data_IF_950484124975
#
_entry.id   IF_950484124975
#
_cell.length_a   1.000
_cell.length_b   1.000
_cell.length_c   1.000
_cell.angle_alpha   90.00
_cell.angle_beta   90.00
_cell.angle_gamma   90.00
#
_symmetry.space_group_name_H-M   'P 1'
#
loop_
_entity.id
_entity.type
_entity.pdbx_description
1 polymer ?
#
# COMPACT_ATOMS: atom_id res chain seq x y z
N UNK A 1 -20.18 -19.58 -13.38
CA UNK A 1 -19.55 -18.22 -13.85
C UNK A 1 -18.46 -18.70 -13.96
N UNK A 2 -17.78 -18.48 -15.53
CA UNK A 2 -16.28 -19.11 -15.20
C UNK A 2 -15.15 -17.74 -14.44
N UNK A 3 -14.52 -17.89 -14.02
CA UNK A 3 -13.51 -16.73 -13.52
C UNK A 3 -12.71 -15.72 -14.58
N UNK A 4 -13.02 -14.52 -14.58
CA UNK A 4 -12.17 -13.72 -15.74
C UNK A 4 -10.90 -13.90 -15.09
N UNK A 5 -9.96 -13.93 -16.37
CA UNK A 5 -8.54 -14.40 -16.49
C UNK A 5 -7.88 -12.93 -17.16
N UNK A 6 -6.58 -12.64 -16.26
CA UNK A 6 -5.75 -11.92 -16.88
C UNK A 6 -4.99 -11.66 -18.26
N UNK A 7 -5.47 -10.94 -18.94
CA UNK A 7 -5.57 -11.07 -20.65
C UNK A 7 -3.76 -11.40 -20.87
N UNK A 8 -2.70 -10.58 -19.89
CA UNK A 8 -1.29 -10.96 -20.23
C UNK A 8 -0.37 -10.88 -18.77
N UNK A 9 0.73 -11.39 -18.86
CA UNK A 9 2.08 -11.47 -18.00
C UNK A 9 1.99 -10.48 -17.21
N UNK A 10 2.42 -9.15 -17.99
CA UNK A 10 2.75 -8.22 -18.03
C UNK A 10 1.41 -7.37 -16.79
N UNK A 11 0.51 -7.83 -17.27
CA UNK A 11 -1.12 -7.22 -16.62
C UNK A 11 -0.98 -7.77 -15.32
N UNK A 12 -0.53 -9.09 -15.36
CA UNK A 12 -0.47 -9.93 -14.00
C UNK A 12 0.36 -9.16 -12.74
N UNK A 13 1.60 -9.14 -13.94
CA UNK A 13 2.95 -7.89 -12.65
C UNK A 13 2.25 -6.44 -12.19
N UNK A 14 1.66 -5.96 -13.30
CA UNK A 14 1.52 -4.27 -12.75
C UNK A 14 0.60 -4.35 -11.83
N UNK A 15 -0.90 -5.38 -12.05
CA UNK A 15 -2.17 -5.38 -10.94
C UNK A 15 -1.34 -6.02 -9.37
N UNK A 16 -0.32 -7.11 -9.70
CA UNK A 16 0.22 -7.64 -8.46
C UNK A 16 1.09 -6.52 -7.60
N UNK A 17 1.56 -5.71 -8.17
CA UNK A 17 2.69 -4.76 -8.37
C UNK A 17 1.79 -3.33 -7.27
N UNK A 18 0.72 -3.10 -8.44
CA UNK A 18 -0.33 -2.02 -7.84
C UNK A 18 -1.44 -2.29 -7.03
N UNK A 19 -1.55 -3.97 -6.05
CA UNK A 19 -1.66 -3.90 -5.01
C UNK A 19 -0.74 -3.89 -4.16
N UNK A 20 0.61 -3.92 -4.34
CA UNK A 20 1.58 -3.96 -3.17
C UNK A 20 2.03 -2.32 -3.04
N UNK A 21 2.34 -1.95 -4.45
CA UNK A 21 2.84 -0.70 -3.92
C UNK A 21 1.10 0.65 -4.25
N UNK A 22 1.20 0.72 -2.78
CA UNK A 22 0.17 1.50 -2.67
C UNK A 22 0.45 3.35 -1.66
N UNK A 23 -0.28 3.51 -1.18
CA UNK A 23 0.08 4.88 -0.12
C UNK A 23 0.99 4.25 1.00
N UNK A 24 0.97 3.23 1.53
CA UNK A 24 1.71 2.85 2.16
C UNK A 24 2.98 2.64 2.14
N UNK A 25 3.49 2.67 0.99
CA UNK A 25 4.96 2.87 0.34
C UNK A 25 5.23 4.63 -0.10
N UNK A 26 3.95 4.88 -0.45
CA UNK A 26 4.52 6.21 -0.78
C UNK A 26 4.57 7.65 -0.28
N UNK A 27 3.65 7.30 1.22
CA UNK A 27 3.46 8.32 1.99
C UNK A 27 4.14 7.52 3.06
N UNK A 28 3.39 6.08 3.30
CA UNK A 28 3.80 5.82 5.06
C UNK A 28 5.24 5.32 5.40
N UNK A 29 5.89 4.38 4.46
CA UNK A 29 7.05 4.50 4.35
C UNK A 29 8.01 5.04 4.72
N UNK A 30 8.30 6.12 3.44
CA UNK A 30 9.20 7.39 4.21
C UNK A 30 9.49 7.80 5.44
N UNK A 31 7.90 8.27 5.87
CA UNK A 31 7.46 8.51 7.11
C UNK A 31 8.21 7.87 8.40
N UNK A 32 7.88 6.48 8.23
CA UNK A 32 8.31 5.40 9.28
C UNK A 32 9.70 5.24 8.90
N UNK A 33 10.34 5.17 7.88
CA UNK A 33 11.91 4.96 7.63
C UNK A 33 12.90 6.51 8.65
N UNK A 34 11.99 7.50 8.63
CA UNK A 34 12.85 8.57 9.05
C UNK A 34 12.29 8.84 10.65
N UNK A 35 11.16 7.89 11.06
CA UNK A 35 11.18 7.48 12.62
C UNK A 35 11.65 6.72 13.10
N UNK A 36 12.05 5.53 12.52
CA UNK A 36 12.43 4.60 12.67
C UNK A 36 14.26 4.52 12.76
N UNK A 37 15.00 5.40 12.69
CA UNK A 37 16.12 5.39 12.32
C UNK A 37 16.89 5.37 11.28
N UNK A 38 16.15 5.93 10.09
CA UNK A 38 17.08 5.19 8.76
C UNK A 38 17.08 4.38 8.50
N UNK A 39 18.93 4.20 7.35
CA UNK A 39 18.89 2.81 7.34
C UNK A 39 19.03 1.59 7.84
N UNK A 40 19.15 1.61 9.38
CA UNK A 40 18.52 0.47 9.90
C UNK A 40 17.20 0.07 9.80
N UNK A 41 16.17 1.16 9.87
CA UNK A 41 14.64 0.67 9.55
C UNK A 41 14.91 -0.11 8.13
N UNK A 42 15.35 0.17 7.42
CA UNK A 42 15.30 -0.09 5.74
C UNK A 42 15.99 -1.16 5.57
N UNK A 43 16.99 -1.53 6.24
CA UNK A 43 17.77 -2.98 6.30
C UNK A 43 16.56 -3.94 6.74
N UNK A 44 16.53 -3.67 8.27
CA UNK A 44 15.29 -5.12 9.00
C UNK A 44 14.19 -4.97 7.70
N UNK A 45 13.58 -3.51 7.44
CA UNK A 45 12.45 -3.87 6.09
C UNK A 45 12.59 -4.73 5.52
N UNK A 46 13.71 -4.79 4.49
CA UNK A 46 14.21 -6.13 3.60
C UNK A 46 14.53 -6.96 3.85
N UNK A 47 15.02 -7.15 5.11
CA UNK A 47 15.29 -8.76 5.69
C UNK A 47 13.79 -9.38 5.90
N UNK A 48 12.90 -8.45 6.40
CA UNK A 48 11.53 -9.16 6.75
C UNK A 48 10.47 -9.23 5.75
N UNK A 49 11.28 -8.46 4.30
CA UNK A 49 10.28 -8.80 3.16
C UNK A 49 10.92 -10.27 2.53
N UNK A 50 12.52 -10.08 2.97
CA UNK A 50 12.74 -11.70 2.40
C UNK A 50 12.27 -12.73 2.96
N UNK A 51 12.41 -12.53 4.39
CA UNK A 51 12.43 -14.11 4.77
C UNK A 51 10.77 -14.22 5.76
N UNK A 52 10.04 -13.37 5.87
CA UNK A 52 8.71 -13.25 5.98
C UNK A 52 7.37 -13.21 4.90
N UNK A 53 8.12 -12.17 3.82
CA UNK A 53 7.22 -10.90 2.77
C UNK A 53 7.01 -12.53 1.79
N UNK A 54 7.91 -12.75 1.17
CA UNK A 54 8.14 -13.71 0.08
C UNK A 54 7.71 -15.41 0.02
N UNK A 55 8.01 -16.21 1.49
CA UNK A 55 7.50 -16.93 1.78
C UNK A 55 5.75 -16.94 2.19
N UNK A 56 5.30 -16.18 2.45
CA UNK A 56 3.66 -15.90 2.95
C UNK A 56 3.16 -15.68 1.61
N UNK A 57 3.32 -14.66 0.62
CA UNK A 57 3.02 -14.45 -0.60
C UNK A 57 3.04 -15.59 -1.68
N UNK A 58 4.48 -16.57 -1.33
CA UNK A 58 3.92 -17.72 -2.29
C UNK A 58 2.69 -18.47 -1.77
N UNK A 59 2.72 -18.58 -0.48
CA UNK A 59 1.85 -19.48 0.44
C UNK A 59 0.20 -19.18 -0.17
N UNK A 60 0.17 -17.97 -0.48
CA UNK A 60 -1.09 -17.17 -0.56
C UNK A 60 -1.77 -17.19 -2.17
N UNK A 61 -0.36 -17.23 -2.81
CA UNK A 61 -0.52 -17.32 -4.27
C UNK A 61 -0.41 -19.04 -4.48
N UNK A 62 -0.24 -19.85 -4.13
CA UNK A 62 -0.04 -21.45 -4.06
C UNK A 62 -2.00 -21.70 -3.64
N UNK A 63 -2.49 -21.21 -2.61
CA UNK A 63 -4.03 -21.02 -1.77
C UNK A 63 -4.59 -20.72 -2.89
N UNK A 64 -4.50 -19.72 -3.69
CA UNK A 64 -5.33 -19.31 -4.47
C UNK A 64 -5.46 -19.55 -6.21
N UNK A 65 -4.36 -20.60 -6.16
CA UNK A 65 -4.01 -21.00 -7.58
C UNK A 65 -4.61 -22.84 -7.09
N UNK A 66 -4.52 -23.35 -6.45
CA UNK A 66 -5.14 -24.80 -5.93
C UNK A 66 -6.62 -24.74 -6.07
N UNK A 67 -6.88 -23.66 -5.71
CA UNK A 67 -8.53 -23.65 -5.74
C UNK A 67 -9.48 -22.92 -6.69
N UNK A 68 -8.52 -21.84 -7.27
CA UNK A 68 -9.56 -20.85 -7.93
C UNK A 68 -10.99 -20.49 -7.51
N UNK A 69 -10.77 -20.16 -6.43
CA UNK A 69 -12.33 -19.49 -6.05
C UNK A 69 -11.60 -18.42 -4.64
N UNK A 70 -12.58 -17.56 -4.10
CA UNK A 70 -13.02 -16.43 -2.88
C UNK A 70 -11.81 -17.21 -2.07
N UNK A 71 -11.04 -16.50 -1.65
CA UNK A 71 -10.14 -16.33 -0.30
C UNK A 71 -10.89 -17.39 0.93
N UNK A 72 -12.37 -17.23 1.54
CA UNK A 72 -12.91 -18.38 1.95
C UNK A 72 -13.35 -19.81 1.72
N UNK A 73 -13.71 -19.41 0.32
CA UNK A 73 -14.12 -21.00 -0.32
C UNK A 73 -12.67 -21.55 -0.92
N UNK A 74 -11.94 -20.87 -0.76
CA UNK A 74 -10.54 -21.47 -1.47
C UNK A 74 -9.73 -22.51 -0.12
N UNK A 75 -10.01 -21.71 1.36
CA UNK A 75 -9.85 -23.08 2.39
C UNK A 75 -11.24 -23.96 2.36
N UNK A 76 -12.31 -23.59 2.37
CA UNK A 76 -12.99 -24.92 2.67
C UNK A 76 -13.22 -25.80 1.58
N UNK A 77 -12.42 -25.47 -0.12
CA UNK A 77 -12.24 -26.48 -0.99
C UNK A 77 -10.57 -26.79 -0.22
N UNK A 78 -10.06 -26.64 0.25
CA UNK A 78 -8.51 -27.57 0.18
C UNK A 78 -8.91 -27.75 1.56
N UNK A 79 -9.16 -27.34 2.74
CA UNK A 79 -9.54 -27.98 3.95
C UNK A 79 -9.99 -29.92 3.74
N UNK A 80 -9.13 -30.46 5.16
CA UNK A 80 -9.49 -31.78 4.81
C UNK A 80 -10.72 -32.02 5.78
N UNK A 81 -11.67 -33.33 6.15
CA UNK A 81 -12.48 -33.40 7.27
C UNK A 81 -11.53 -33.04 8.43
N UNK A 82 -12.56 -32.17 9.10
CA UNK A 82 -12.65 -32.02 10.72
C UNK A 82 -11.25 -30.93 10.88
N UNK A 83 -10.72 -30.26 9.67
CA UNK A 83 -10.05 -29.17 9.72
C UNK A 83 -10.66 -28.11 9.90
N UNK A 84 -10.28 -26.51 10.26
CA UNK A 84 -11.35 -25.26 10.21
C UNK A 84 -10.66 -24.05 9.39
N UNK A 85 -9.95 -24.41 8.25
CA UNK A 85 -9.18 -23.51 7.87
C UNK A 85 -10.18 -22.48 7.16
N UNK A 86 -11.31 -22.68 7.00
CA UNK A 86 -12.16 -21.59 6.64
C UNK A 86 -12.33 -20.40 7.18
N UNK A 87 -12.16 -20.84 8.68
CA UNK A 87 -12.20 -19.58 9.70
C UNK A 87 -11.06 -18.25 8.98
N UNK A 88 -10.10 -18.67 8.79
CA UNK A 88 -9.23 -18.33 8.51
C UNK A 88 -9.19 -17.28 7.43
N UNK A 89 -10.28 -17.77 5.82
CA UNK A 89 -10.93 -17.10 5.52
C UNK A 89 -11.76 -15.76 5.90
N UNK A 90 -12.51 -16.22 6.72
CA UNK A 90 -13.37 -14.84 7.34
C UNK A 90 -12.97 -13.91 7.99
N UNK A 91 -11.51 -14.17 8.79
CA UNK A 91 -10.55 -13.27 9.50
C UNK A 91 -9.82 -12.05 8.25
N UNK A 92 -9.53 -13.32 6.81
CA UNK A 92 -8.91 -12.39 6.10
C UNK A 92 -9.86 -11.50 5.13
N UNK A 93 -11.19 -11.73 5.22
CA UNK A 93 -12.21 -11.05 4.64
C UNK A 93 -12.71 -10.04 5.65
N UNK A 94 -12.87 -10.07 6.98
CA UNK A 94 -12.86 -9.07 8.17
C UNK A 94 -11.61 -7.75 7.63
N UNK A 95 -10.34 -7.90 7.85
CA UNK A 95 -9.15 -7.39 7.14
C UNK A 95 -9.35 -6.48 6.65
N UNK A 96 -10.02 -7.04 5.15
CA UNK A 96 -10.00 -6.61 4.12
C UNK A 96 -11.12 -4.63 3.97
N UNK A 97 -12.32 -5.51 4.60
CA UNK A 97 -12.81 -4.74 5.17
C UNK A 97 -12.67 -3.54 6.05
N UNK A 98 -11.60 -3.98 7.38
CA UNK A 98 -11.16 -2.97 7.39
C UNK A 98 -10.47 -1.87 7.11
N UNK A 99 -9.30 -2.49 6.90
CA UNK A 99 -8.27 -2.06 4.76
C UNK A 99 -9.47 -1.09 4.30
N UNK A 100 -10.01 -1.28 4.04
CA UNK A 100 -11.07 -0.46 3.10
C UNK A 100 -11.51 0.61 3.63
N UNK A 101 -12.44 0.58 4.58
CA UNK A 101 -12.39 1.58 5.77
C UNK A 101 -11.43 3.25 5.23
N UNK A 102 -10.09 2.73 6.06
CA UNK A 102 -9.07 3.42 6.36
C UNK A 102 -8.57 3.76 4.92
N UNK A 103 -8.12 3.30 4.03
CA UNK A 103 -7.93 3.43 2.65
C UNK A 103 -9.14 4.63 1.91
N UNK A 104 -9.79 4.44 1.51
CA UNK A 104 -10.74 5.15 1.37
C UNK A 104 -11.04 6.24 2.10
N UNK A 105 -10.92 6.39 3.19
CA UNK A 105 -10.83 8.02 4.16
C UNK A 105 -9.49 8.50 3.26
N UNK A 106 -8.50 7.74 3.96
CA UNK A 106 -6.67 8.27 3.21
C UNK A 106 -7.08 8.43 1.87
N UNK A 107 -7.53 7.62 0.64
CA UNK A 107 -7.82 8.11 -0.30
C UNK A 107 -8.53 9.67 -0.73
N UNK A 108 -9.00 9.69 0.03
CA UNK A 108 -9.99 10.80 0.28
C UNK A 108 -9.19 12.11 0.56
N UNK A 109 -8.39 12.08 1.78
CA UNK A 109 -7.29 13.12 1.61
C UNK A 109 -6.29 13.41 0.87
N UNK A 110 -5.72 12.56 -0.06
CA UNK A 110 -5.02 12.48 -1.15
C UNK A 110 -5.60 13.37 -2.38
N UNK A 111 -6.68 12.55 -2.29
CA UNK A 111 -7.92 13.85 -3.85
C UNK A 111 -8.02 14.77 -3.74
N UNK A 112 -8.25 15.24 -2.35
CA UNK A 112 -8.67 16.97 -1.81
C UNK A 112 -6.97 17.28 -1.64
N UNK A 113 -5.86 16.70 -1.19
CA UNK A 113 -4.43 17.52 -1.38
C UNK A 113 -4.42 17.93 -3.07
N UNK A 114 -4.22 16.46 -3.78
CA UNK A 114 -4.18 17.11 -5.36
C UNK A 114 -4.93 18.41 -5.69
N UNK A 115 -6.67 18.39 -5.31
CA UNK A 115 -7.21 19.37 -5.63
C UNK A 115 -6.99 20.18 -4.81
N UNK A 116 -6.25 20.97 -3.67
CA UNK A 116 -5.69 22.06 -3.23
C UNK A 116 -4.19 22.43 -3.99
N UNK A 117 -3.55 21.65 -4.28
CA UNK A 117 -2.14 21.92 -5.06
C UNK A 117 -2.56 22.49 -6.62
N UNK A 118 -3.23 21.14 -7.12
CA UNK A 118 -3.69 21.90 -8.59
C UNK A 118 -4.57 23.21 -8.78
N UNK A 119 -5.35 23.70 -8.08
CA UNK A 119 -6.16 25.06 -7.81
C UNK A 119 -5.37 25.72 -7.13
N UNK A 120 -3.83 25.89 -6.47
CA UNK A 120 -2.81 26.50 -6.01
C UNK A 120 -3.08 27.44 -4.65
N UNK A 121 -4.09 26.29 -4.07
CA UNK A 121 -4.24 26.64 -2.59
C UNK A 121 -3.21 26.71 -1.48
N UNK A 122 -2.09 25.73 -1.77
CA UNK A 122 -1.13 25.81 -0.89
C UNK A 122 0.27 26.61 -1.82
N UNK A 123 0.20 27.62 -2.40
CA UNK A 123 1.12 28.29 -2.75
C UNK A 123 1.54 29.23 -2.08
N UNK A 124 2.18 29.61 -2.02
CA UNK A 124 2.87 30.95 -0.34
C UNK A 124 2.79 30.70 0.96
N UNK A 125 2.28 29.38 1.50
CA UNK A 125 2.07 29.29 2.49
C UNK A 125 3.49 28.42 2.92
N UNK A 126 3.81 28.90 4.47
CA UNK A 126 4.74 27.96 5.12
C UNK A 126 4.29 26.65 5.61
N UNK A 127 5.45 25.76 5.86
CA UNK A 127 5.41 24.27 6.60
C UNK A 127 4.17 24.22 7.18
N UNK A 128 4.03 25.37 8.27
CA UNK A 128 3.43 25.23 9.25
C UNK A 128 1.93 25.65 9.05
N UNK A 129 1.95 26.13 8.02
CA UNK A 129 0.13 26.40 7.74
C UNK A 129 0.06 25.54 6.51
N UNK A 130 0.78 24.92 5.95
CA UNK A 130 0.04 23.68 5.03
C UNK A 130 -0.10 22.53 6.37
N UNK A 131 0.62 22.33 7.20
CA UNK A 131 -0.07 21.04 8.58
C UNK A 131 -1.36 21.74 9.22
N UNK A 132 -1.11 23.51 9.13
CA UNK A 132 -2.50 23.73 9.61
C UNK A 132 -3.62 23.04 8.89
N UNK A 133 -3.53 23.48 7.41
CA UNK A 133 -4.65 23.02 6.49
C UNK A 133 -4.91 21.39 6.83
N UNK A 134 -3.70 20.56 6.93
CA UNK A 134 -4.23 18.98 7.27
C UNK A 134 -5.51 18.76 8.67
N UNK A 135 -4.82 19.94 10.19
CA UNK A 135 -5.54 19.79 10.66
C UNK A 135 -7.01 20.04 10.70
N UNK A 136 -7.27 21.31 9.60
CA UNK A 136 -8.42 21.75 9.25
C UNK A 136 -9.50 21.13 8.64
N UNK A 137 -8.96 19.72 7.85
CA UNK A 137 -9.57 19.11 7.08
C UNK A 137 -9.82 17.61 7.95
N UNK A 138 -8.91 17.31 8.23
CA UNK A 138 -9.48 16.59 9.77
C UNK A 138 -10.32 16.94 10.70
N UNK A 139 -10.56 18.22 11.12
CA UNK A 139 -11.60 19.03 12.11
C UNK A 139 -13.45 19.14 11.07
N UNK A 140 -13.06 18.87 9.73
CA UNK A 140 -14.43 19.03 9.11
C UNK A 140 -14.84 17.75 8.36
N UNK A 141 -15.74 17.17 9.15
CA UNK A 141 -16.18 15.97 8.66
C UNK A 141 -17.21 15.85 7.52
N UNK A 142 -17.70 16.82 6.96
CA UNK A 142 -18.65 16.88 5.82
C UNK A 142 -17.22 16.95 4.42
N UNK A 143 -16.68 17.62 4.23
CA UNK A 143 -15.25 17.55 3.62
C UNK A 143 -14.48 16.25 3.60
N UNK A 144 -14.20 15.58 4.41
CA UNK A 144 -13.69 14.48 4.22
C UNK A 144 -14.37 12.97 3.88
N UNK A 145 -15.80 13.67 4.53
CA UNK A 145 -17.41 12.49 3.70
C UNK A 145 -17.29 12.92 2.15
N UNK A 146 -17.34 14.00 1.56
CA UNK A 146 -17.76 14.05 0.39
C UNK A 146 -16.27 13.51 -0.45
N UNK A 147 -15.05 13.72 -0.08
CA UNK A 147 -13.53 13.24 -0.79
C UNK A 147 -14.05 11.80 -0.90
N UNK A 148 -14.12 11.27 0.52
CA UNK A 148 -14.49 9.78 0.64
C UNK A 148 -15.26 9.26 -0.52
N UNK A 149 -16.68 9.66 -0.49
CA UNK A 149 -17.80 9.39 -1.46
C UNK A 149 -17.28 9.61 -2.55
N UNK A 150 -16.59 10.28 -3.11
CA UNK A 150 -15.65 10.77 -4.82
C UNK A 150 -14.96 9.27 -4.84
N UNK A 151 -14.14 9.25 -4.23
CA UNK A 151 -12.57 7.70 -4.10
C UNK A 151 -13.36 6.46 -4.23
N UNK A 152 -14.76 6.28 -3.35
CA UNK A 152 -15.91 4.99 -3.82
C UNK A 152 -16.18 5.41 -4.81
N UNK A 153 -16.91 6.14 -5.39
CA UNK A 153 -17.58 6.36 -6.28
C UNK A 153 -16.87 5.65 -7.68
N UNK A 154 -15.42 6.29 -7.90
CA UNK A 154 -14.01 6.31 -8.99
C UNK A 154 -14.43 4.92 -8.99
N UNK A 155 -14.05 4.32 -7.30
CA UNK A 155 -13.22 2.68 -7.23
C UNK A 155 -14.78 1.77 -8.05
N UNK A 156 -16.14 2.27 -7.92
CA UNK A 156 -16.80 1.35 -7.89
C UNK A 156 -17.25 1.46 -9.31
N UNK A 157 -17.13 2.77 -10.18
CA UNK A 157 -17.25 2.85 -11.83
C UNK A 157 -16.01 1.70 -12.46
N UNK A 158 -15.02 1.49 -11.50
CA UNK A 158 -13.74 0.93 -12.01
C UNK A 158 -13.87 0.01 -12.27
N UNK A 159 -14.09 -0.77 -11.01
CA UNK A 159 -14.74 -2.10 -10.76
C UNK A 159 -15.70 -2.66 -11.45
N UNK A 160 -16.95 -2.31 -12.11
CA UNK A 160 -18.28 -2.30 -12.59
C UNK A 160 -17.80 -2.70 -14.25
N UNK A 161 -16.60 -1.88 -14.35
CA UNK A 161 -16.08 -2.21 -16.03
C UNK A 161 -15.71 -3.60 -15.91
N UNK A 162 -15.50 -4.42 -15.10
CA UNK A 162 -14.86 -5.57 -14.91
C UNK A 162 -13.55 -5.69 -15.10
N UNK A 163 -12.90 -6.98 -14.68
CA UNK A 163 -11.35 -7.27 -14.46
C UNK A 163 -10.53 -7.01 -15.66
N UNK A 164 -11.02 -6.63 -16.76
CA UNK A 164 -9.93 -6.58 -17.49
C UNK A 164 -10.08 -5.67 -18.20
N UNK A 165 -11.08 -4.60 -18.46
CA UNK A 165 -11.34 -2.97 -19.00
C UNK A 165 -11.76 -2.83 -18.23
N UNK A 166 -11.72 -2.53 -16.82
CA UNK A 166 -11.53 -1.56 -15.23
C UNK A 166 -10.70 -1.67 -15.15
N UNK A 167 -10.62 -2.62 -14.06
CA UNK A 167 -9.18 -2.87 -13.04
C UNK A 167 -7.76 -3.19 -13.75
N UNK A 168 -7.46 -3.99 -14.31
CA UNK A 168 -6.34 -4.29 -15.37
C UNK A 168 -5.65 -2.86 -15.80
N UNK A 169 -6.56 -2.51 -16.59
CA UNK A 169 -6.47 -1.40 -17.59
C UNK A 169 -5.98 -0.07 -17.00
N UNK A 170 -6.82 -0.02 -16.52
CA UNK A 170 -6.66 1.48 -15.30
C UNK A 170 -5.42 1.28 -14.44
N UNK A 171 -5.03 -0.08 -13.64
CA UNK A 171 -4.02 -0.39 -12.43
C UNK A 171 -2.80 -0.08 -13.28
N UNK A 172 -2.83 -0.89 -14.85
CA UNK A 172 -1.84 -0.93 -15.62
C UNK A 172 -0.77 0.92 -16.17
N UNK A 173 -2.18 1.87 -16.30
CA UNK A 173 -1.90 2.89 -16.55
C UNK A 173 -1.06 3.84 -15.61
N UNK A 174 -2.04 3.68 -14.07
CA UNK A 174 -1.63 4.50 -13.21
C UNK A 174 -0.37 3.80 -12.47
N UNK A 175 0.11 2.78 -12.75
CA UNK A 175 1.37 2.20 -12.27
C UNK A 175 2.69 2.56 -12.94
N UNK A 176 2.50 2.51 -14.36
CA UNK A 176 3.37 3.28 -14.84
C UNK A 176 3.66 4.66 -14.99
N UNK A 177 2.39 5.54 -14.76
CA UNK A 177 2.50 7.05 -14.83
C UNK A 177 3.03 7.00 -13.16
N UNK A 178 2.65 6.39 -12.26
CA UNK A 178 3.50 6.46 -10.52
C UNK A 178 5.36 6.10 -10.99
N UNK A 179 5.32 4.89 -11.68
CA UNK A 179 6.88 4.77 -11.65
C UNK A 179 7.48 5.81 -12.48
N UNK A 180 7.22 6.66 -13.50
CA UNK A 180 7.50 7.48 -14.40
C UNK A 180 7.94 8.94 -12.70
N UNK A 181 6.71 9.17 -12.40
CA UNK A 181 6.91 10.14 -11.39
C UNK A 181 7.87 10.21 -10.54
N UNK A 182 7.80 8.64 -9.88
CA UNK A 182 9.02 8.46 -8.60
C UNK A 182 10.32 8.67 -8.89
N UNK A 183 10.10 7.92 -10.40
CA UNK A 183 11.76 8.13 -10.89
C UNK A 183 12.29 10.09 -11.27
N UNK A 184 11.35 10.58 -11.44
CA UNK A 184 11.85 11.87 -12.18
C UNK A 184 11.86 12.78 -10.25
N UNK A 185 11.14 12.17 -9.23
CA UNK A 185 11.36 12.40 -7.99
C UNK A 185 12.43 12.29 -7.66
N UNK A 186 13.00 10.97 -7.61
CA UNK A 186 14.34 10.27 -7.19
C UNK A 186 14.94 11.28 -7.53
N UNK A 187 15.60 11.48 -8.70
CA UNK A 187 16.53 12.14 -9.92
C UNK A 187 16.47 13.64 -9.49
N UNK A 188 15.45 13.74 -9.46
CA UNK A 188 15.30 15.82 -9.25
C UNK A 188 15.88 15.97 -7.21
N UNK A 189 15.79 14.93 -6.53
CA UNK A 189 15.89 14.98 -4.84
C UNK A 189 17.36 14.52 -5.22
N UNK A 190 18.00 14.20 -5.64
CA UNK A 190 19.56 13.93 -6.10
C UNK A 190 20.40 14.91 -6.24
N UNK A 191 19.39 16.32 -6.85
CA UNK A 191 20.52 17.89 -7.39
C UNK A 191 19.73 18.45 -6.22
N UNK A 192 18.96 18.12 -5.23
CA UNK A 192 18.64 19.18 -4.32
C UNK A 192 19.90 19.49 -3.02
N UNK A 193 19.90 20.40 -2.45
CA UNK A 193 20.93 20.83 -1.19
C UNK A 193 20.59 19.89 -0.35
N UNK A 194 21.50 19.37 0.29
CA UNK A 194 20.96 18.08 1.21
C UNK A 194 21.17 16.84 0.83
N UNK A 195 20.99 16.62 -0.52
CA UNK A 195 20.99 15.28 -1.08
C UNK A 195 22.00 14.15 -0.42
N UNK A 196 23.26 14.73 -0.19
CA UNK A 196 24.19 13.25 0.11
C UNK A 196 23.98 12.97 1.75
N UNK A 197 23.22 13.95 2.93
CA UNK A 197 23.22 14.19 3.95
C UNK A 197 21.78 12.81 3.88
N UNK A 198 20.83 13.34 2.92
CA UNK A 198 19.37 12.35 2.60
C UNK A 198 19.63 11.05 2.26
N UNK A 199 20.54 11.03 1.06
CA UNK A 199 21.02 9.40 1.00
C UNK A 199 21.69 8.56 1.99
N UNK A 200 22.58 9.29 3.39
CA UNK A 200 23.34 8.89 3.76
C UNK A 200 22.35 8.34 5.04
N UNK A 201 21.47 9.39 5.23
CA UNK A 201 20.37 9.27 6.37
C UNK A 201 19.95 7.56 6.11
N UNK A 202 19.18 7.51 5.04
CA UNK A 202 18.52 6.55 4.28
C UNK A 202 19.11 5.07 3.86
N UNK A 203 20.47 5.19 3.14
CA UNK A 203 21.10 3.99 3.00
C UNK A 203 22.51 3.64 3.86
N UNK A 204 22.49 4.05 4.70
CA UNK A 204 23.70 3.76 6.07
C UNK A 204 22.83 3.59 6.94
N UNK A 205 22.69 2.05 7.70
CA UNK A 205 22.30 1.45 9.05
C UNK A 205 23.37 2.18 10.12
N UNK A 206 22.16 3.07 10.75
CA UNK A 206 22.77 3.81 12.39
C UNK A 206 22.23 3.40 13.57
N UNK A 207 22.87 1.85 14.07
CA UNK A 207 21.92 1.31 15.53
C UNK A 207 22.42 2.18 16.07
N UNK A 208 22.71 3.13 16.26
CA UNK A 208 22.85 3.73 17.91
C UNK A 208 21.63 4.36 17.35
N UNK A 209 21.71 5.54 16.37
CA UNK A 209 20.04 5.85 16.20
C UNK A 209 18.77 5.02 16.59
N UNK A 210 18.97 3.87 15.98
CA UNK A 210 17.79 2.29 16.36
C UNK A 210 17.71 2.60 17.78
N UNK A 211 18.73 2.69 18.49
CA UNK A 211 18.39 2.23 19.59
C UNK A 211 17.97 3.17 20.59
N UNK A 212 18.38 4.60 20.36
CA UNK A 212 17.69 5.86 20.98
C UNK A 212 15.97 5.54 20.33
N UNK A 213 15.64 5.69 19.73
CA UNK A 213 14.35 5.19 18.81
C UNK A 213 14.00 4.47 19.68
N UNK A 214 13.92 2.82 20.04
CA UNK A 214 13.88 1.81 20.28
C UNK A 214 13.64 0.81 19.68
N UNK A 215 14.44 -0.26 19.69
CA UNK A 215 14.94 -1.65 18.78
C UNK A 215 13.88 -2.04 18.68
N UNK A 216 13.16 -2.41 19.74
CA UNK A 216 11.69 -3.28 20.16
C UNK A 216 10.96 -2.69 19.17
N UNK A 217 10.24 -1.22 19.33
CA UNK A 217 9.58 -0.12 18.13
C UNK A 217 9.99 -0.26 16.72
N UNK A 218 11.14 -0.24 16.22
CA UNK A 218 11.71 -0.18 15.17
C UNK A 218 12.07 -1.64 14.46
N UNK A 219 11.87 -2.72 15.39
CA UNK A 219 11.59 -4.22 14.31
C UNK A 219 10.45 -4.66 14.04
N UNK A 220 8.81 -4.03 15.24
CA UNK A 220 7.79 -4.47 15.28
C UNK A 220 7.25 -3.18 13.82
N UNK A 221 7.97 -2.25 13.87
CA UNK A 221 7.47 -1.19 12.81
C UNK A 221 8.10 -2.00 11.12
N UNK A 222 9.20 -2.16 10.87
CA UNK A 222 10.10 -2.83 9.87
C UNK A 222 8.57 -4.08 9.82
N UNK A 223 8.91 -5.13 10.34
CA UNK A 223 8.02 -5.72 10.26
C UNK A 223 6.28 -6.02 9.66
N UNK A 224 5.60 -5.03 10.58
CA UNK A 224 4.30 -4.52 10.35
C UNK A 224 4.56 -3.49 8.58
N UNK A 225 5.74 -3.10 8.69
CA UNK A 225 6.10 -2.39 7.12
C UNK A 225 5.89 -3.53 6.13
N UNK A 226 6.53 -4.61 6.52
CA UNK A 226 6.86 -5.35 5.38
C UNK A 226 5.51 -6.43 4.69
N UNK A 227 4.53 -6.51 5.85
CA UNK A 227 3.57 -7.48 5.43
C UNK A 227 2.39 -6.29 4.99
N UNK A 228 2.54 -5.11 5.43
CA UNK A 228 1.13 -3.87 4.93
C UNK A 228 2.11 -3.71 3.45
N UNK A 229 3.22 -3.93 2.94
CA UNK A 229 3.65 -3.49 1.67
C UNK A 229 3.21 -4.53 0.75
N UNK A 230 3.43 -5.57 1.27
CA UNK A 230 2.82 -6.69 0.27
C UNK A 230 1.37 -6.94 0.19
N UNK A 231 0.89 -6.27 1.11
CA UNK A 231 -0.78 -6.67 1.31
C UNK A 231 -0.86 -7.96 1.81
N UNK A 232 -0.41 -8.59 2.70
CA UNK A 232 0.04 -9.65 3.33
C UNK A 232 -1.10 -10.14 4.10
N UNK A 233 -1.96 -11.18 4.45
CA UNK A 233 -2.70 -11.75 5.45
C UNK A 233 -4.25 -11.33 5.33
N UNK A 234 -4.38 -10.29 3.82
CA UNK A 234 -5.56 -10.43 3.48
C UNK A 234 -6.06 -10.73 2.15
N UNK A 235 -6.37 -11.84 2.00
CA UNK A 235 -6.28 -12.45 0.45
C UNK A 235 -6.23 -11.76 -0.72
N UNK A 236 -5.55 -11.00 -1.06
CA UNK A 236 -5.35 -10.49 -1.85
C UNK A 236 -4.67 -11.07 -3.24
N UNK A 237 -3.14 -11.51 -2.75
CA UNK A 237 -2.59 -12.73 -3.57
C UNK A 237 -3.21 -13.75 -3.86
N UNK A 238 -4.32 -14.29 -3.43
CA UNK A 238 -4.76 -15.53 -3.15
C UNK A 238 -6.04 -15.48 -4.43
N UNK A 239 -6.56 -13.88 -4.69
CA UNK A 239 -7.27 -13.37 -5.95
C UNK A 239 -6.35 -13.67 -7.03
N UNK A 240 -5.08 -13.06 -7.12
CA UNK A 240 -4.05 -13.34 -8.36
C UNK A 240 -3.31 -14.47 -8.60
N UNK A 241 -3.30 -15.19 -7.71
CA UNK A 241 -3.04 -16.83 -7.78
C UNK A 241 -4.26 -17.91 -8.67
#
# INVERSE_FOLDING_TARGET
MEREKLKSRLGFILLSAGCAIGIGNVWKFPYMAGQGGGGAFVLFYLLFLVILGLPIMTMEFAVGRASHKSPVRAYQALEKPGQKWHIHGYFTLIGCYLLMMFYTTVAGWMLHYFYMTAAGKLVGLDADQVAGKFTEMLASPLTMGFWMVVVVAIGIFVCARGLQNGLEKVTKVMMIALLAIMVVLAVNSMFMPGAKEGLSFFLVPDFARMKEVGIVNTLVGTMNQAFFTLSLGIGAMAIFG
#
